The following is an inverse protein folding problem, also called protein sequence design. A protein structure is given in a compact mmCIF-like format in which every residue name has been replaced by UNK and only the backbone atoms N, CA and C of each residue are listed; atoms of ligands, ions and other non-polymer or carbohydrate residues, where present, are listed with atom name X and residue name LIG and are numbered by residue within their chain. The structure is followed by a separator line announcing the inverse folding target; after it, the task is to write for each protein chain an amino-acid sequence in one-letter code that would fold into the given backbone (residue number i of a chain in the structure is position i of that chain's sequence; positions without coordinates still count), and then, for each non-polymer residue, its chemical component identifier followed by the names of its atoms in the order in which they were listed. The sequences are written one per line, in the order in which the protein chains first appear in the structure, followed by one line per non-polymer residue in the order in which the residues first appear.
data_IF_055700681053
#
_entry.id   IF_055700681053
#
_cell.length_a   1.000
_cell.length_b   1.000
_cell.length_c   1.000
_cell.angle_alpha   90.00
_cell.angle_beta   90.00
_cell.angle_gamma   90.00
#
_symmetry.space_group_name_H-M   'P 1'
#
loop_
_entity.id
_entity.type
_entity.pdbx_description
1 polymer ?
#
# COMPACT_ATOMS: atom_id res chain seq x y z
N UNK A 1 -17.48 -3.42 -11.38
CA UNK A 1 -16.86 -1.79 -12.13
C UNK A 1 -15.27 -1.72 -11.56
N UNK A 2 -15.20 -0.87 -12.11
CA UNK A 2 -13.43 0.01 -11.81
C UNK A 2 -13.06 0.72 -10.71
N UNK A 3 -13.08 -0.14 -9.63
CA UNK A 3 -12.56 0.63 -8.56
C UNK A 3 -11.40 0.38 -7.81
N UNK A 4 -10.51 0.42 -9.24
CA UNK A 4 -8.89 1.13 -9.24
C UNK A 4 -9.27 2.34 -10.08
N UNK A 5 -8.81 3.38 -9.07
CA UNK A 5 -8.66 4.91 -9.84
C UNK A 5 -6.72 5.37 -8.82
N UNK A 6 -6.68 6.03 -9.68
CA UNK A 6 -5.24 6.78 -9.08
C UNK A 6 -5.52 8.38 -9.16
N UNK A 7 -5.19 9.11 -7.91
CA UNK A 7 -5.17 10.68 -7.93
C UNK A 7 -3.99 10.89 -7.13
N UNK A 8 -3.16 12.19 -8.10
CA UNK A 8 -2.37 13.17 -7.66
C UNK A 8 -3.07 14.17 -7.24
N UNK A 9 -2.68 14.07 -5.51
CA UNK A 9 -2.64 14.89 -5.22
C UNK A 9 -2.22 16.48 -4.41
N UNK A 10 -0.17 16.14 -4.63
CA UNK A 10 0.24 17.26 -4.84
C UNK A 10 1.73 16.65 -5.89
N UNK A 11 2.50 18.02 -6.20
CA UNK A 11 3.86 17.51 -6.73
C UNK A 11 4.41 19.00 -6.88
N UNK A 12 5.98 18.11 -6.91
CA UNK A 12 7.18 19.11 -6.26
C UNK A 12 8.15 18.27 -7.29
N UNK A 13 8.49 19.47 -8.50
CA UNK A 13 9.15 18.43 -9.47
C UNK A 13 8.95 17.24 -9.70
N UNK A 14 9.49 15.99 -9.73
CA UNK A 14 9.21 14.77 -10.22
C UNK A 14 8.86 14.27 -9.09
N UNK A 15 8.58 14.74 -8.15
CA UNK A 15 7.96 13.78 -6.88
C UNK A 15 6.39 14.19 -6.89
N UNK A 16 5.54 13.00 -6.52
CA UNK A 16 4.22 13.33 -6.58
C UNK A 16 3.70 12.28 -5.67
N UNK A 17 2.82 13.36 -4.58
CA UNK A 17 1.65 12.56 -3.05
C UNK A 17 0.33 12.31 -4.58
N UNK A 18 -0.09 10.78 -3.81
CA UNK A 18 -1.36 10.60 -4.32
C UNK A 18 -1.93 9.26 -3.83
N UNK A 19 -3.12 8.75 -4.29
CA UNK A 19 -3.94 8.36 -3.46
C UNK A 19 -4.32 7.02 -4.45
N UNK A 20 -4.28 5.85 -4.22
CA UNK A 20 -4.19 4.94 -4.85
C UNK A 20 -5.70 3.95 -4.38
N UNK A 21 -6.83 4.23 -5.13
CA UNK A 21 -8.51 3.71 -4.51
C UNK A 21 -8.19 2.27 -4.92
N UNK A 22 -8.52 1.42 -4.23
CA UNK A 22 -8.62 0.19 -4.87
C UNK A 22 -9.82 -0.89 -3.84
N UNK A 23 -10.52 -1.89 -4.11
CA UNK A 23 -11.68 -2.50 -3.66
C UNK A 23 -11.74 -2.52 -2.35
N UNK A 24 -10.55 -2.85 -1.95
CA UNK A 24 -9.74 -3.03 -0.37
C UNK A 24 -9.43 -2.04 0.39
N UNK A 25 -9.55 -0.44 -0.24
CA UNK A 25 -9.46 0.62 0.74
C UNK A 25 -8.77 1.18 -0.40
N UNK A 26 -8.03 2.59 0.16
CA UNK A 26 -7.43 3.76 -0.33
C UNK A 26 -5.84 3.71 0.00
N UNK A 27 -4.99 3.37 -0.78
CA UNK A 27 -3.60 3.30 -0.23
C UNK A 27 -2.98 5.05 -0.65
N UNK A 28 -2.21 5.39 0.55
CA UNK A 28 -1.44 6.67 0.18
C UNK A 28 -0.31 6.64 -0.33
N UNK A 29 0.31 7.11 -1.47
CA UNK A 29 1.38 7.33 -2.07
C UNK A 29 2.91 8.50 -2.16
N UNK A 30 3.87 8.45 -1.82
CA UNK A 30 4.44 7.37 -1.95
C UNK A 30 4.48 6.08 -1.08
N UNK A 31 4.07 4.91 -1.17
CA UNK A 31 3.66 3.65 -0.38
C UNK A 31 4.94 2.50 -0.26
N UNK A 32 5.06 2.09 0.80
CA UNK A 32 6.31 1.33 0.84
C UNK A 32 5.50 -0.08 1.10
N UNK A 33 5.81 -1.43 0.85
CA UNK A 33 5.13 -2.26 0.62
C UNK A 33 5.97 -3.74 1.51
N UNK A 34 5.43 -4.30 2.79
CA UNK A 34 5.98 -5.00 3.38
C UNK A 34 6.11 -6.46 2.49
N UNK A 35 7.04 -6.95 2.39
CA UNK A 35 6.82 -8.43 1.47
C UNK A 35 6.45 -9.39 2.76
N UNK A 36 4.95 -10.15 1.78
CA UNK A 36 4.67 -11.58 2.53
C UNK A 36 5.18 -12.60 1.56
N UNK A 37 6.35 -13.00 1.93
CA UNK A 37 6.90 -14.45 1.54
C UNK A 37 5.77 -16.02 1.98
N UNK A 38 5.24 -16.71 1.30
CA UNK A 38 4.47 -18.07 1.94
C UNK A 38 3.56 -17.13 2.83
N UNK A 39 2.63 -16.48 2.17
CA UNK A 39 1.11 -15.96 3.01
C UNK A 39 2.00 -15.29 4.47
N UNK A 40 2.92 -14.77 4.76
CA UNK A 40 3.40 -14.44 6.08
C UNK A 40 4.61 -13.38 5.91
N UNK A 41 4.14 -12.14 6.60
CA UNK A 41 5.63 -11.02 6.96
C UNK A 41 6.21 -11.84 8.12
N UNK A 42 7.46 -12.37 7.55
CA UNK A 42 8.09 -12.88 8.47
C UNK A 42 8.46 -11.94 9.63
N UNK A 43 8.04 -13.00 11.21
CA UNK A 43 8.08 -12.43 12.12
C UNK A 43 7.24 -11.67 12.88
N UNK A 44 6.07 -11.42 12.47
CA UNK A 44 4.96 -10.27 12.37
C UNK A 44 3.53 -10.86 12.18
N UNK A 45 2.61 -10.34 13.25
CA UNK A 45 1.49 -10.98 13.31
C UNK A 45 0.68 -10.16 11.86
N UNK A 46 -0.13 -9.48 11.01
CA UNK A 46 -1.12 -8.96 10.78
C UNK A 46 -1.63 -7.70 10.65
N UNK A 47 -1.68 -7.58 12.65
CA UNK A 47 -1.71 -6.55 13.30
C UNK A 47 -0.90 -5.44 13.37
N UNK A 48 0.26 -6.31 13.64
CA UNK A 48 1.79 -5.24 14.20
C UNK A 48 1.95 -4.90 12.49
N UNK A 49 2.15 -5.36 11.48
CA UNK A 49 2.32 -5.29 10.27
C UNK A 49 1.45 -3.94 10.24
N UNK A 50 -0.02 -3.81 10.03
CA UNK A 50 -0.90 -2.85 10.59
C UNK A 50 -0.62 -1.98 11.28
N UNK A 51 0.21 -1.80 12.40
CA UNK A 51 0.65 -0.83 13.55
C UNK A 51 1.57 0.13 13.21
N UNK A 52 2.52 -0.35 11.94
CA UNK A 52 3.81 0.43 11.37
C UNK A 52 3.57 1.17 10.34
N UNK A 53 1.61 1.55 10.13
CA UNK A 53 1.08 2.50 9.03
C UNK A 53 1.29 1.95 7.46
N UNK A 54 1.29 0.19 7.55
CA UNK A 54 1.45 -0.70 5.66
C UNK A 54 -0.43 -0.74 5.89
N UNK A 55 -0.17 0.00 4.32
CA UNK A 55 -2.27 0.21 4.37
C UNK A 55 -1.75 -0.96 3.10
N UNK A 56 -0.61 -1.08 2.52
CA UNK A 56 -0.70 -2.22 1.20
C UNK A 56 0.48 -3.11 1.38
N UNK A 57 0.52 -4.65 1.19
CA UNK A 57 1.59 -5.87 2.08
C UNK A 57 1.64 -6.60 0.28
N UNK A 58 2.78 -7.16 -0.20
CA UNK A 58 3.11 -7.61 -1.46
C UNK A 58 3.56 -9.04 -1.36
N UNK A 59 2.23 -10.06 -1.48
CA UNK A 59 2.37 -11.47 -1.67
C UNK A 59 3.21 -11.55 -2.88
N UNK A 60 4.41 -12.80 -2.92
CA UNK A 60 4.53 -13.37 -3.66
C UNK A 60 3.91 -14.54 -4.27
N UNK A 61 3.90 -15.07 -5.28
CA UNK A 61 3.46 -15.72 -6.18
C UNK A 61 3.91 -17.31 -5.66
#
# INVERSE_FOLDING_TARGET
MSDFSFEILASDGAARRGRLHTAHGTVETPAFMPVGTAATVKAMMPERVRATGAEIILGNT
#
